data_IF_232089105603
#
_entry.id   IF_232089105603
#
_cell.length_a   1.000
_cell.length_b   1.000
_cell.length_c   1.000
_cell.angle_alpha   90.00
_cell.angle_beta   90.00
_cell.angle_gamma   90.00
#
_symmetry.space_group_name_H-M   'P 1'
#
loop_
_entity.id
_entity.type
_entity.pdbx_description
1 polymer ?
#
# COMPACT_ATOMS: atom_id res chain seq x y z
N UNK A 1 -11.41 9.71 50.80
CA UNK A 1 -12.01 10.83 49.65
C UNK A 1 -12.65 10.09 48.69
N UNK A 2 -13.90 9.28 48.74
CA UNK A 2 -15.22 9.73 48.01
C UNK A 2 -15.03 10.64 47.09
N UNK A 3 -15.89 10.37 46.10
CA UNK A 3 -17.18 10.54 44.88
C UNK A 3 -15.95 11.75 44.06
N UNK A 4 -16.24 11.18 42.31
CA UNK A 4 -17.39 11.68 41.85
C UNK A 4 -17.75 10.99 40.83
N UNK A 5 -18.68 10.11 39.63
CA UNK A 5 -18.51 10.27 38.16
C UNK A 5 -19.16 10.85 37.44
N UNK A 6 -18.67 10.97 35.95
CA UNK A 6 -19.33 11.67 35.01
C UNK A 6 -19.19 10.59 33.95
N UNK A 7 -20.56 10.00 34.02
CA UNK A 7 -21.25 9.84 32.91
C UNK A 7 -21.65 11.11 32.17
N UNK A 8 -21.39 10.59 30.10
CA UNK A 8 -22.21 11.24 29.77
C UNK A 8 -22.95 10.01 28.28
N UNK A 9 -23.78 9.43 28.93
CA UNK A 9 -24.77 9.09 27.92
C UNK A 9 -25.39 9.79 26.60
N UNK A 10 -24.98 10.10 25.32
CA UNK A 10 -26.13 10.37 24.88
C UNK A 10 -26.70 9.11 23.80
N UNK A 11 -28.01 9.11 23.93
CA UNK A 11 -28.36 8.42 22.90
C UNK A 11 -28.96 8.86 21.69
N UNK A 12 -28.37 8.56 20.38
CA UNK A 12 -28.69 9.02 19.43
C UNK A 12 -29.99 8.30 18.45
N UNK A 13 -31.54 8.23 17.70
CA UNK A 13 -32.50 7.90 17.29
C UNK A 13 -31.92 8.00 16.05
N UNK A 14 -32.11 6.61 15.28
CA UNK A 14 -31.55 6.20 14.30
C UNK A 14 -33.21 6.37 13.53
N UNK A 15 -33.59 7.90 13.17
CA UNK A 15 -34.49 8.12 11.94
C UNK A 15 -34.19 8.15 10.59
N UNK A 16 -35.23 7.10 9.50
CA UNK A 16 -34.60 7.14 8.60
C UNK A 16 -35.77 7.99 8.08
N UNK A 17 -35.21 9.11 7.25
CA UNK A 17 -36.13 9.88 6.58
C UNK A 17 -35.61 9.73 5.13
N UNK A 18 -36.37 8.82 4.08
CA UNK A 18 -36.07 9.24 2.80
C UNK A 18 -36.02 10.34 2.25
N UNK A 19 -34.88 10.59 1.47
CA UNK A 19 -34.97 11.50 0.26
C UNK A 19 -34.95 11.28 -0.97
N UNK A 20 -36.18 11.36 -1.84
CA UNK A 20 -35.86 11.58 -3.31
C UNK A 20 -35.85 12.32 -3.74
N UNK A 21 -34.60 12.73 -4.72
CA UNK A 21 -34.36 13.46 -6.05
C UNK A 21 -33.08 14.59 -5.72
N UNK A 22 -32.30 13.93 -7.57
CA UNK A 22 -31.69 15.01 -8.45
C UNK A 22 -30.45 15.69 -8.00
N UNK A 23 -29.45 15.56 -8.57
CA UNK A 23 -29.00 16.10 -9.65
C UNK A 23 -27.37 15.76 -10.04
N UNK A 24 -26.39 14.82 -10.93
CA UNK A 24 -25.00 13.94 -11.23
C UNK A 24 -24.58 15.37 -11.08
N UNK A 25 -23.87 16.07 -9.85
CA UNK A 25 -23.16 16.90 -9.96
C UNK A 25 -21.88 15.85 -10.42
N UNK A 26 -20.78 15.87 -11.06
CA UNK A 26 -19.61 15.13 -11.25
C UNK A 26 -18.56 15.95 -10.70
N UNK A 27 -18.27 15.76 -8.91
CA UNK A 27 -18.00 15.85 -8.28
C UNK A 27 -16.30 14.67 -8.33
N UNK A 28 -15.25 15.27 -7.60
CA UNK A 28 -14.29 13.89 -8.08
C UNK A 28 -14.49 12.98 -6.81
N UNK A 29 -14.66 11.83 -7.20
CA UNK A 29 -14.79 10.79 -6.72
C UNK A 29 -13.52 10.03 -6.09
N UNK A 30 -13.13 10.72 -4.93
CA UNK A 30 -11.55 10.34 -4.43
C UNK A 30 -11.43 10.34 -3.14
N UNK A 31 -12.38 11.64 -1.65
CA UNK A 31 -12.70 11.63 -0.83
C UNK A 31 -13.22 10.97 0.53
N UNK A 32 -14.13 10.09 0.16
CA UNK A 32 -15.08 9.41 0.75
C UNK A 32 -14.19 8.29 1.63
N UNK A 33 -12.96 7.85 0.95
CA UNK A 33 -12.67 6.06 1.51
C UNK A 33 -11.63 6.41 2.22
N UNK A 34 -10.89 7.79 2.38
CA UNK A 34 -9.01 8.13 2.92
C UNK A 34 -9.53 7.30 4.41
N UNK A 35 -8.43 7.23 5.18
CA UNK A 35 -8.27 6.91 6.61
C UNK A 35 -8.45 8.47 7.24
N UNK A 36 -8.66 8.68 8.24
CA UNK A 36 -8.34 9.86 8.96
C UNK A 36 -7.27 9.98 9.60
N UNK A 37 -6.47 10.83 9.64
CA UNK A 37 -4.80 11.68 10.03
C UNK A 37 -4.06 11.63 9.53
N UNK A 38 -2.58 11.17 9.58
CA UNK A 38 -1.67 11.43 8.90
C UNK A 38 -2.08 10.33 7.87
N UNK A 39 -2.10 8.99 8.02
CA UNK A 39 -2.39 8.39 6.65
C UNK A 39 -3.33 8.39 5.97
N UNK A 40 -4.60 9.44 5.80
CA UNK A 40 -5.44 9.66 5.11
C UNK A 40 -4.30 10.93 3.99
N UNK A 41 -3.81 11.72 4.51
CA UNK A 41 -2.42 12.43 3.68
C UNK A 41 -1.39 11.71 2.59
N UNK A 42 -1.07 10.65 3.71
CA UNK A 42 -0.33 10.08 3.13
C UNK A 42 -0.66 9.16 1.47
N UNK A 43 -1.70 8.73 1.72
CA UNK A 43 -2.67 7.88 1.16
C UNK A 43 -3.49 8.78 -0.44
N UNK A 44 -3.93 9.93 0.36
CA UNK A 44 -4.06 10.96 -1.03
C UNK A 44 -2.85 11.56 -1.65
N UNK A 45 -1.97 11.52 -1.35
CA UNK A 45 -1.00 11.85 -2.20
C UNK A 45 -0.40 10.38 -2.80
N UNK A 46 -0.60 9.47 -2.62
CA UNK A 46 -0.04 7.96 -3.03
C UNK A 46 -1.03 8.05 -4.17
N UNK A 47 -2.33 8.14 -3.80
CA UNK A 47 -3.22 8.57 -5.04
C UNK A 47 -3.20 9.15 -6.03
N UNK A 48 -2.80 10.36 -5.61
CA UNK A 48 -2.52 11.73 -6.70
C UNK A 48 -1.23 11.39 -7.75
N UNK A 49 -0.64 10.48 -6.83
CA UNK A 49 1.26 10.27 -7.74
C UNK A 49 0.79 8.76 -8.69
N UNK A 50 0.01 8.27 -8.43
CA UNK A 50 0.15 7.05 -8.99
C UNK A 50 -0.21 6.46 -10.32
N UNK A 51 0.44 5.88 -10.92
CA UNK A 51 0.13 5.43 -12.44
C UNK A 51 -0.70 4.73 -12.60
N UNK A 52 -1.61 4.31 -13.59
CA UNK A 52 -2.72 3.01 -13.96
C UNK A 52 -2.52 1.93 -12.80
N UNK A 53 -1.75 0.68 -13.16
CA UNK A 53 -1.05 0.11 -11.77
C UNK A 53 -1.62 0.36 -10.75
N UNK A 54 -0.66 0.85 -10.08
CA UNK A 54 -0.66 1.60 -8.95
C UNK A 54 -2.04 2.02 -8.01
N UNK A 55 -3.08 3.48 -9.40
CA UNK A 55 -3.98 3.77 -9.15
C UNK A 55 -5.07 2.82 -8.80
N UNK A 56 -5.07 1.77 -9.06
CA UNK A 56 -6.27 0.41 -9.52
C UNK A 56 -6.17 0.13 -8.12
N UNK A 57 -5.06 -0.30 -7.52
CA UNK A 57 -5.01 -0.68 -6.35
C UNK A 57 -4.79 0.18 -4.78
N UNK A 58 -4.80 1.64 -5.29
CA UNK A 58 -4.84 2.56 -3.87
C UNK A 58 -6.04 3.09 -4.42
N UNK A 59 -7.17 2.85 -5.22
CA UNK A 59 -8.23 3.10 -5.32
C UNK A 59 -9.33 3.13 -4.29
N UNK A 60 -9.38 2.07 -3.08
CA UNK A 60 -10.12 2.26 -1.65
C UNK A 60 -9.34 2.93 -0.88
N UNK A 61 -8.23 3.28 -0.99
CA UNK A 61 -7.21 4.43 0.14
C UNK A 61 -6.75 3.17 1.23
N UNK A 62 -6.63 1.61 0.73
CA UNK A 62 -5.62 0.61 1.96
C UNK A 62 -5.54 -0.13 0.50
N UNK A 63 -4.49 -0.81 1.41
CA UNK A 63 -3.60 -2.19 0.84
C UNK A 63 -3.46 -3.31 1.79
N UNK A 64 -4.75 -4.23 0.93
CA UNK A 64 -3.86 -5.74 1.51
C UNK A 64 -2.97 -6.30 1.43
N UNK A 65 -2.97 -7.67 1.93
CA UNK A 65 -1.60 -8.24 1.94
C UNK A 65 -1.73 -8.89 0.27
N UNK A 66 -2.85 -9.46 -0.16
CA UNK A 66 -3.20 -9.93 -1.61
C UNK A 66 -2.84 -8.50 -2.80
N UNK A 67 -2.76 -7.36 -2.54
CA UNK A 67 -2.52 -6.10 -2.74
C UNK A 67 -0.73 -5.61 -3.11
N UNK A 68 -0.35 -6.46 -2.03
CA UNK A 68 0.57 -5.84 -1.77
C UNK A 68 1.58 -6.99 -2.49
N UNK A 69 1.52 -7.99 -2.53
CA UNK A 69 1.46 -9.41 -2.87
C UNK A 69 1.66 -9.31 -4.54
N UNK A 70 0.30 -8.71 -5.32
CA UNK A 70 0.78 -8.30 -6.23
C UNK A 70 1.34 -7.31 -6.97
N UNK A 71 1.12 -6.53 -6.31
CA UNK A 71 2.32 -5.15 -6.78
C UNK A 71 3.95 -5.71 -6.57
N UNK A 72 4.66 -6.61 -5.80
CA UNK A 72 5.32 -7.13 -5.76
C UNK A 72 5.85 -8.24 -6.63
N UNK A 73 4.61 -9.00 -7.17
CA UNK A 73 4.83 -10.03 -8.33
C UNK A 73 4.79 -9.28 -9.62
N UNK A 74 4.48 -8.17 -9.87
CA UNK A 74 4.38 -7.60 -10.76
C UNK A 74 6.08 -6.78 -11.24
N UNK A 75 6.35 -6.35 -9.82
CA UNK A 75 8.26 -5.71 -9.88
C UNK A 75 8.89 -6.76 -10.23
N UNK A 76 8.50 -7.75 -9.97
CA UNK A 76 9.38 -9.18 -9.70
C UNK A 76 9.40 -9.58 -11.20
N UNK A 77 8.16 -9.95 -11.87
CA UNK A 77 8.17 -10.17 -13.20
C UNK A 77 8.81 -9.31 -14.57
N UNK A 78 8.65 -7.86 -14.04
CA UNK A 78 9.59 -6.94 -14.99
C UNK A 78 11.05 -7.01 -14.59
N UNK A 79 11.22 -7.01 -13.38
CA UNK A 79 12.87 -7.50 -13.42
C UNK A 79 13.17 -8.63 -14.25
N UNK A 80 12.48 -9.87 -13.94
CA UNK A 80 12.80 -10.70 -15.23
C UNK A 80 12.76 -10.58 -16.45
N UNK A 81 12.03 -9.68 -16.83
CA UNK A 81 11.40 -9.95 -18.36
C UNK A 81 12.86 -8.88 -18.52
N UNK A 82 13.65 -8.05 -17.90
CA UNK A 82 14.65 -7.10 -18.05
C UNK A 82 16.07 -8.28 -18.12
N UNK A 83 15.89 -9.49 -17.26
CA UNK A 83 17.26 -10.07 -17.56
C UNK A 83 17.74 -10.21 -15.78
N UNK A 84 17.19 -9.74 -14.68
CA UNK A 84 17.71 -9.20 -13.53
C UNK A 84 17.45 -11.21 -12.64
N UNK A 85 18.22 -11.34 -12.65
CA UNK A 85 18.00 -12.42 -11.79
C UNK A 85 17.41 -12.39 -10.41
N UNK A 86 16.35 -13.07 -10.09
CA UNK A 86 15.71 -12.67 -8.99
C UNK A 86 15.97 -14.71 -7.92
N UNK A 87 16.27 -14.16 -6.91
CA UNK A 87 16.01 -16.16 -6.14
C UNK A 87 15.37 -15.39 -4.65
N UNK A 88 14.25 -16.52 -4.10
CA UNK A 88 12.99 -16.40 -3.59
C UNK A 88 12.13 -16.81 -3.71
N UNK A 89 10.92 -16.65 -2.73
CA UNK A 89 10.88 -15.86 -1.71
C UNK A 89 11.79 -16.61 -0.56
N UNK A 90 12.05 -16.13 0.59
CA UNK A 90 12.41 -16.65 2.27
C UNK A 90 11.30 -15.60 2.51
N UNK A 91 11.02 -16.02 3.45
CA UNK A 91 10.25 -15.44 4.93
C UNK A 91 11.28 -14.76 5.70
N UNK A 92 11.31 -13.53 6.20
CA UNK A 92 11.89 -12.68 7.11
C UNK A 92 11.47 -13.65 8.32
N UNK A 93 12.65 -13.09 9.66
CA UNK A 93 11.90 -13.32 11.02
C UNK A 93 11.11 -12.27 11.39
N UNK A 94 11.03 -11.08 10.81
CA UNK A 94 9.51 -9.96 10.90
C UNK A 94 8.27 -9.93 9.71
N UNK A 95 8.53 -11.44 9.03
CA UNK A 95 7.14 -11.93 8.39
C UNK A 95 6.92 -11.54 6.71
N UNK A 96 8.15 -10.64 6.58
CA UNK A 96 8.23 -10.36 4.76
C UNK A 96 8.52 -11.04 3.76
N UNK A 97 8.59 -11.32 2.37
CA UNK A 97 8.70 -12.28 1.96
C UNK A 97 10.14 -11.63 1.40
N UNK A 98 11.16 -12.07 1.60
CA UNK A 98 12.80 -11.54 1.42
C UNK A 98 12.96 -12.04 -0.02
N UNK A 99 13.77 -11.22 -1.00
CA UNK A 99 14.01 -11.61 -2.52
C UNK A 99 15.33 -11.50 -2.76
N UNK A 100 16.30 -11.89 -3.41
CA UNK A 100 18.06 -11.53 -3.33
C UNK A 100 17.95 -11.31 -5.36
N UNK A 101 18.82 -10.12 -5.55
CA UNK A 101 18.51 -9.63 -6.91
C UNK A 101 19.91 -9.58 -7.07
N UNK A 102 20.37 -9.94 -8.36
CA UNK A 102 21.70 -10.42 -9.11
C UNK A 102 21.74 -11.64 -9.26
N UNK A 103 23.36 -11.53 -10.34
CA UNK A 103 23.89 -13.01 -10.58
C UNK A 103 24.51 -13.77 -9.51
N UNK A 104 24.30 -14.97 -9.18
CA UNK A 104 25.00 -15.69 -8.05
C UNK A 104 26.51 -15.61 -8.06
N UNK A 105 27.09 -15.42 -7.69
CA UNK A 105 28.70 -15.94 -7.23
C UNK A 105 28.88 -17.11 -7.16
N UNK A 106 30.70 -17.60 -6.94
CA UNK A 106 30.67 -18.75 -6.92
C UNK A 106 30.84 -19.26 -5.63
N UNK A 107 30.14 -17.89 -4.36
CA UNK A 107 30.11 -18.50 -3.50
C UNK A 107 28.51 -18.99 -2.92
N UNK A 108 27.53 -18.43 -4.18
CA UNK A 108 26.09 -18.30 -3.71
C UNK A 108 25.46 -16.75 -3.29
N UNK A 109 26.32 -15.66 -3.54
CA UNK A 109 26.11 -15.30 -2.96
C UNK A 109 25.73 -13.79 -4.09
N UNK A 110 25.10 -12.63 -4.20
CA UNK A 110 24.55 -12.20 -4.82
C UNK A 110 25.14 -10.66 -4.76
N UNK A 111 26.35 -10.35 -5.64
CA UNK A 111 27.08 -9.34 -5.50
C UNK A 111 26.57 -8.04 -6.34
N UNK A 112 26.19 -6.96 -5.46
CA UNK A 112 25.62 -6.11 -6.00
C UNK A 112 25.76 -5.66 -7.03
N UNK A 113 25.28 -5.90 -8.61
CA UNK A 113 25.28 -5.17 -9.56
C UNK A 113 24.08 -3.99 -9.79
N UNK A 114 24.81 -2.90 -10.34
CA UNK A 114 24.51 -1.57 -9.87
C UNK A 114 23.64 -1.61 -11.15
N UNK A 115 23.46 -2.07 -12.18
CA UNK A 115 22.59 -2.28 -13.69
C UNK A 115 21.51 -3.35 -12.98
N UNK A 116 21.63 -4.47 -12.25
CA UNK A 116 20.38 -5.21 -11.60
C UNK A 116 19.79 -4.12 -11.04
N UNK A 117 20.30 -3.68 -10.15
CA UNK A 117 19.81 -2.61 -8.93
C UNK A 117 18.81 -1.57 -9.55
N UNK A 118 19.66 -1.11 -10.80
CA UNK A 118 19.05 0.19 -11.35
C UNK A 118 17.83 -0.50 -12.40
N UNK A 119 17.56 -1.57 -12.74
CA UNK A 119 16.57 -2.12 -13.34
C UNK A 119 15.34 -2.64 -13.01
N UNK A 120 15.93 -3.03 -11.38
CA UNK A 120 14.71 -3.88 -10.29
C UNK A 120 14.31 -2.14 -9.76
N UNK A 121 14.93 -1.17 -9.44
CA UNK A 121 14.59 -0.11 -9.28
C UNK A 121 13.01 0.83 -10.41
N UNK A 122 13.46 0.33 -11.32
CA UNK A 122 13.02 1.08 -12.09
C UNK A 122 11.40 0.30 -12.27
N UNK A 123 11.57 -1.45 -12.01
CA UNK A 123 10.58 -1.89 -11.94
C UNK A 123 9.68 -1.21 -10.59
N UNK A 124 9.95 -1.12 -9.49
CA UNK A 124 9.68 -0.91 -8.45
C UNK A 124 9.23 0.37 -7.92
N UNK A 125 9.95 1.26 -8.75
CA UNK A 125 8.94 2.58 -8.78
C UNK A 125 7.52 2.47 -9.76
N UNK A 126 7.52 1.54 -10.93
CA UNK A 126 6.38 1.55 -11.62
C UNK A 126 5.31 0.74 -10.57
N UNK A 127 5.55 -0.35 -9.87
CA UNK A 127 4.87 -1.27 -9.72
C UNK A 127 4.43 -1.26 -8.27
N UNK A 128 5.46 -1.02 -7.05
CA UNK A 128 5.10 -1.22 -5.95
C UNK A 128 5.44 0.39 -4.65
N UNK A 129 6.44 0.91 -5.53
CA UNK A 129 6.52 2.15 -4.61
C UNK A 129 5.56 2.61 -3.39
N UNK A 130 4.73 2.90 -4.61
CA UNK A 130 3.16 3.71 -3.61
C UNK A 130 2.27 2.93 -3.13
N UNK A 131 2.25 1.77 -3.30
CA UNK A 131 1.59 0.75 -2.79
C UNK A 131 2.33 -0.10 -1.39
N UNK A 132 3.86 0.05 -1.24
CA UNK A 132 4.77 -0.32 -0.28
C UNK A 132 4.27 0.43 0.68
N UNK A 133 4.77 2.05 0.69
CA UNK A 133 4.44 3.26 1.38
C UNK A 133 3.14 3.09 1.98
N UNK A 134 2.13 2.71 1.31
CA UNK A 134 0.53 2.63 1.65
C UNK A 134 0.47 1.49 2.82
N UNK A 135 1.19 0.52 2.62
CA UNK A 135 1.11 -1.02 3.11
C UNK A 135 2.02 -0.78 4.13
N UNK A 136 3.11 -0.05 4.43
CA UNK A 136 4.06 -0.09 5.87
C UNK A 136 3.42 1.21 6.65
N UNK A 137 2.81 2.22 5.93
CA UNK A 137 2.26 3.33 7.08
C UNK A 137 0.93 2.94 7.21
N UNK A 138 0.11 1.76 6.98
CA UNK A 138 -1.33 1.24 7.80
C UNK A 138 -0.13 0.18 8.76
N UNK A 139 0.80 -0.55 8.54
CA UNK A 139 0.89 -1.10 9.50
C UNK A 139 1.94 -1.12 10.77
N UNK A 140 2.37 0.34 10.69
CA UNK A 140 3.36 1.21 11.47
C UNK A 140 2.22 1.90 12.79
N UNK A 141 0.84 1.93 11.87
CA UNK A 141 -0.39 2.24 13.64
C UNK A 141 -0.83 1.14 14.07
N UNK A 142 -0.25 -0.11 13.44
CA UNK A 142 -0.92 -1.37 14.59
C UNK A 142 0.12 -1.59 15.63
N UNK A 143 1.35 -1.25 15.93
CA UNK A 143 2.14 -1.88 16.77
C UNK A 143 2.36 -0.13 17.79
#
# INVERSE_FOLDING_TARGET
MRTFAAHRVVRGVVAAVAFVGLIAAASPAADENLPPGRLGVLVGRAQDAANEFQGEILADGRVDFDEYRRAVEATLRCARDKGVPVVGPSLSSDGYLEYSYGALDDDGDVPADAIALGELNGCWVEFSRLVEEVWDAQRDQLT
#
